data_IF_601496430176
#
_entry.id   IF_601496430176
#
_cell.length_a   1.000
_cell.length_b   1.000
_cell.length_c   1.000
_cell.angle_alpha   90.00
_cell.angle_beta   90.00
_cell.angle_gamma   90.00
#
_symmetry.space_group_name_H-M   'P 1'
#
loop_
_entity.id
_entity.type
_entity.pdbx_description
1 polymer ?
#
# COMPACT_ATOMS: atom_id res chain seq x y z
N UNK A 1 -8.31 -10.70 -25.45
CA UNK A 1 -8.69 -9.45 -24.92
C UNK A 1 -8.49 -8.36 -25.42
N UNK A 2 -9.38 -7.95 -26.11
CA UNK A 2 -8.79 -6.86 -27.34
C UNK A 2 -9.04 -5.82 -26.40
N UNK A 3 -8.10 -4.86 -25.80
CA UNK A 3 -8.05 -3.62 -25.68
C UNK A 3 -8.24 -2.42 -26.48
N UNK A 4 -9.18 -2.14 -26.60
CA UNK A 4 -10.12 -0.87 -27.76
C UNK A 4 -9.85 0.47 -27.62
N UNK A 5 -8.92 0.98 -26.55
CA UNK A 5 -8.71 2.40 -26.33
C UNK A 5 -7.51 2.77 -26.65
N UNK A 6 -7.89 3.87 -27.29
CA UNK A 6 -6.80 4.79 -27.92
C UNK A 6 -5.58 5.03 -27.61
N UNK A 7 -5.66 5.08 -26.30
CA UNK A 7 -4.23 5.66 -25.76
C UNK A 7 -3.36 3.71 -24.77
N UNK A 8 -4.34 2.62 -25.69
CA UNK A 8 -3.43 1.67 -24.69
C UNK A 8 -2.49 1.87 -25.77
N UNK A 9 -1.12 1.41 -24.68
CA UNK A 9 0.10 1.07 -25.38
C UNK A 9 -0.17 -0.05 -26.76
N UNK A 10 0.24 0.04 -27.29
CA UNK A 10 -0.11 -0.91 -29.00
C UNK A 10 0.39 -2.11 -28.59
N UNK A 11 1.18 -2.47 -28.00
CA UNK A 11 1.36 -3.62 -26.82
C UNK A 11 1.33 -3.83 -25.68
N UNK A 12 0.70 -4.17 -24.59
CA UNK A 12 0.93 -4.98 -23.08
C UNK A 12 2.03 -6.19 -22.84
N UNK A 13 2.72 -6.17 -22.72
CA UNK A 13 3.50 -6.95 -21.96
C UNK A 13 2.80 -7.94 -20.96
N UNK A 14 1.97 -8.93 -21.37
CA UNK A 14 1.36 -9.89 -20.50
C UNK A 14 2.57 -10.66 -19.97
N UNK A 15 3.07 -10.79 -18.69
CA UNK A 15 3.50 -11.64 -18.24
C UNK A 15 2.58 -12.94 -17.80
N UNK A 16 2.85 -13.73 -18.24
CA UNK A 16 2.14 -14.95 -18.29
C UNK A 16 2.89 -15.95 -17.53
N UNK A 17 2.03 -16.67 -16.30
CA UNK A 17 3.48 -17.69 -15.60
C UNK A 17 2.54 -19.62 -16.69
N UNK A 18 4.02 -19.27 -16.27
CA UNK A 18 3.98 -21.29 -17.12
C UNK A 18 3.30 -22.13 -16.35
N UNK A 19 2.45 -22.76 -17.37
CA UNK A 19 1.22 -23.46 -16.78
C UNK A 19 1.55 -24.50 -15.70
N UNK A 20 3.10 -25.26 -15.64
CA UNK A 20 3.61 -26.12 -14.87
C UNK A 20 4.98 -25.25 -14.07
N UNK A 21 5.31 -24.69 -13.35
CA UNK A 21 6.80 -24.46 -12.79
C UNK A 21 7.44 -25.14 -12.21
N UNK A 22 8.09 -26.24 -12.45
CA UNK A 22 9.08 -27.19 -11.74
C UNK A 22 9.65 -26.55 -10.54
N UNK A 23 10.12 -27.50 -9.38
CA UNK A 23 10.82 -27.20 -7.95
C UNK A 23 11.70 -26.64 -8.47
N UNK A 24 12.19 -25.57 -7.51
CA UNK A 24 13.46 -25.35 -7.68
C UNK A 24 14.68 -26.11 -6.94
N UNK A 25 15.84 -26.13 -6.87
CA UNK A 25 16.73 -27.16 -6.38
C UNK A 25 17.49 -26.15 -5.68
N UNK A 26 18.28 -26.78 -4.58
CA UNK A 26 19.36 -25.67 -3.93
C UNK A 26 20.68 -26.37 -4.44
N UNK A 27 21.44 -24.54 -4.87
CA UNK A 27 22.89 -25.29 -5.39
C UNK A 27 23.82 -24.94 -4.34
N UNK A 28 24.51 -26.25 -4.42
CA UNK A 28 25.50 -26.65 -3.41
C UNK A 28 26.73 -25.55 -3.94
N UNK A 29 26.70 -24.70 -2.41
CA UNK A 29 27.84 -23.57 -2.53
C UNK A 29 27.81 -21.88 -3.49
N UNK A 30 26.52 -22.34 -3.92
CA UNK A 30 25.97 -21.58 -5.05
C UNK A 30 26.17 -21.50 -6.37
N UNK A 31 26.94 -22.77 -6.61
CA UNK A 31 27.35 -23.11 -8.20
C UNK A 31 25.56 -23.87 -8.64
N UNK A 32 25.27 -23.19 -9.83
CA UNK A 32 24.41 -23.28 -10.74
C UNK A 32 24.36 -25.04 -10.81
N UNK A 33 25.35 -25.66 -11.99
CA UNK A 33 26.04 -26.67 -12.65
C UNK A 33 25.53 -27.83 -11.04
N UNK A 34 25.90 -27.52 -9.93
CA UNK A 34 26.16 -28.84 -8.52
C UNK A 34 24.51 -28.73 -7.79
N UNK A 35 23.46 -28.90 -8.40
CA UNK A 35 22.23 -28.78 -7.78
C UNK A 35 21.98 -29.88 -6.67
N UNK A 36 21.96 -29.60 -5.80
CA UNK A 36 21.31 -30.52 -4.64
C UNK A 36 19.92 -31.00 -4.66
N UNK A 37 19.48 -31.07 -3.22
CA UNK A 37 17.88 -31.11 -3.14
C UNK A 37 16.88 -30.45 -3.46
N UNK A 38 15.58 -31.19 -4.16
CA UNK A 38 14.38 -30.30 -4.33
C UNK A 38 14.05 -29.34 -3.28
N UNK A 39 13.48 -28.09 -3.29
CA UNK A 39 12.85 -27.60 -2.78
C UNK A 39 11.16 -27.70 -3.18
N UNK A 40 10.38 -28.33 -2.71
CA UNK A 40 8.92 -28.18 -3.35
C UNK A 40 8.50 -26.79 -2.74
N UNK A 41 7.92 -26.22 -3.51
CA UNK A 41 6.96 -24.88 -4.11
C UNK A 41 6.38 -24.85 -2.76
N UNK A 42 6.22 -24.20 -1.66
CA UNK A 42 5.20 -24.36 -0.51
C UNK A 42 5.72 -23.32 0.39
N UNK A 43 4.73 -22.89 1.21
CA UNK A 43 4.61 -21.58 2.10
C UNK A 43 6.30 -22.01 3.28
N UNK A 44 6.49 -20.94 3.96
CA UNK A 44 7.64 -20.83 4.61
C UNK A 44 7.45 -21.66 5.89
N UNK A 45 8.11 -22.63 6.37
CA UNK A 45 8.23 -23.82 7.46
C UNK A 45 7.79 -23.03 8.35
N UNK A 46 8.62 -21.85 8.68
CA UNK A 46 8.75 -20.80 10.52
C UNK A 46 7.03 -20.39 10.46
N UNK A 47 5.79 -20.03 9.57
CA UNK A 47 4.98 -20.02 9.61
C UNK A 47 4.13 -20.96 9.50
N UNK A 48 4.01 -21.73 8.74
CA UNK A 48 2.89 -22.93 8.48
C UNK A 48 3.57 -24.06 8.96
N UNK A 49 4.65 -24.48 9.66
CA UNK A 49 5.15 -25.43 10.53
C UNK A 49 5.66 -26.59 9.28
N UNK A 50 6.07 -27.84 9.73
CA UNK A 50 6.26 -28.74 9.06
C UNK A 50 5.20 -29.71 7.95
N UNK A 51 4.44 -29.45 8.63
CA UNK A 51 2.89 -30.10 8.17
C UNK A 51 2.27 -29.11 6.53
N UNK A 52 3.28 -28.47 6.17
CA UNK A 52 2.68 -27.10 5.59
C UNK A 52 2.55 -27.76 3.86
N UNK A 53 1.59 -27.96 3.37
CA UNK A 53 1.36 -28.64 1.72
C UNK A 53 2.11 -27.85 0.76
N UNK A 54 3.05 -28.66 -0.24
CA UNK A 54 3.06 -27.95 -1.18
C UNK A 54 2.02 -27.60 -2.36
N UNK A 55 2.13 -26.52 -3.29
CA UNK A 55 1.85 -25.78 -3.89
C UNK A 55 1.35 -26.49 -5.40
N UNK A 56 -0.19 -26.71 -6.22
CA UNK A 56 0.02 -27.97 -6.72
C UNK A 56 -0.84 -27.05 -7.90
N UNK A 57 -1.28 -25.60 -8.13
CA UNK A 57 -1.58 -25.01 -9.52
C UNK A 57 -0.39 -23.73 -9.92
N UNK A 58 -0.32 -24.49 -11.21
CA UNK A 58 0.73 -22.87 -12.18
C UNK A 58 1.98 -22.77 -11.45
N UNK A 59 2.57 -21.67 -10.89
CA UNK A 59 3.77 -21.38 -10.46
C UNK A 59 3.47 -21.51 -9.37
N UNK A 60 2.45 -21.50 -7.95
CA UNK A 60 2.17 -21.42 -6.29
C UNK A 60 1.96 -20.38 -6.36
N UNK A 61 2.47 -19.00 -7.33
CA UNK A 61 1.98 -17.61 -6.32
C UNK A 61 0.99 -16.82 -6.26
N UNK A 62 -0.29 -17.62 -6.63
CA UNK A 62 -1.46 -17.83 -6.78
C UNK A 62 -2.00 -17.86 -4.77
N UNK A 63 -1.26 -19.09 -5.07
CA UNK A 63 -1.82 -19.71 -3.99
C UNK A 63 -0.84 -19.57 -2.61
N UNK A 64 0.33 -18.34 -2.74
CA UNK A 64 1.02 -18.12 -2.03
C UNK A 64 0.67 -16.76 -1.42
N UNK A 65 -0.69 -16.15 -2.35
CA UNK A 65 -1.03 -14.88 -2.39
C UNK A 65 -2.60 -14.70 -2.03
N UNK A 66 -3.19 -15.46 -1.85
CA UNK A 66 -4.10 -16.33 -1.02
C UNK A 66 -4.26 -16.46 0.54
N UNK A 67 -3.04 -17.39 0.72
CA UNK A 67 -2.85 -17.62 2.07
C UNK A 67 -2.26 -15.99 2.28
N UNK A 68 -1.61 -14.96 2.12
CA UNK A 68 -1.30 -14.01 2.42
C UNK A 68 -2.70 -13.16 2.91
N UNK A 69 -3.12 -13.30 1.77
CA UNK A 69 -4.66 -12.13 2.34
C UNK A 69 -5.23 -13.05 2.16
N UNK A 70 -5.56 -14.29 3.28
CA UNK A 70 -6.24 -15.22 3.66
C UNK A 70 -6.76 -13.85 5.26
N UNK A 71 -8.15 -14.45 5.48
CA UNK A 71 -9.23 -13.27 6.69
C UNK A 71 -8.08 -14.30 7.84
N UNK A 72 -7.44 -15.65 7.60
CA UNK A 72 -7.62 -15.45 8.65
C UNK A 72 -5.74 -15.91 9.08
N UNK A 73 -4.74 -15.05 8.49
CA UNK A 73 -3.59 -13.94 8.49
C UNK A 73 -4.17 -13.11 9.06
N UNK A 74 -3.90 -12.11 10.65
CA UNK A 74 -4.01 -11.26 10.92
C UNK A 74 -3.08 -10.08 10.69
N UNK A 75 -1.67 -10.42 10.47
CA UNK A 75 -0.38 -9.69 10.50
C UNK A 75 -0.97 -8.53 8.55
N UNK A 76 -1.19 -9.71 7.76
CA UNK A 76 -1.51 -8.66 6.80
C UNK A 76 -2.24 -7.58 6.75
N UNK A 77 -3.14 -7.49 7.42
CA UNK A 77 -4.20 -6.65 7.99
C UNK A 77 -4.13 -5.70 8.80
N UNK A 78 -2.98 -6.10 9.56
CA UNK A 78 -2.55 -5.39 10.70
C UNK A 78 -1.55 -3.87 9.60
N UNK A 79 -0.62 -4.64 8.81
CA UNK A 79 0.32 -4.13 8.56
C UNK A 79 -0.38 -2.89 7.17
N UNK A 80 -1.35 -3.53 7.01
CA UNK A 80 -1.71 -2.75 5.66
C UNK A 80 -2.67 -0.98 6.47
N UNK A 81 -3.39 -1.65 7.56
CA UNK A 81 -4.03 -0.58 8.56
C UNK A 81 -3.07 0.40 9.14
N UNK A 82 -1.89 -0.19 9.46
CA UNK A 82 -1.22 0.86 10.13
C UNK A 82 -0.20 1.49 9.05
N UNK A 83 0.18 0.83 7.62
CA UNK A 83 0.47 2.15 6.72
C UNK A 83 -0.37 2.95 6.41
N UNK A 84 -1.98 2.48 5.87
CA UNK A 84 -2.89 3.50 5.77
C UNK A 84 -3.05 4.57 6.85
N UNK A 85 -2.81 4.31 8.02
CA UNK A 85 -2.88 5.18 9.20
C UNK A 85 -1.81 6.06 9.19
N UNK A 86 -0.54 5.73 9.24
CA UNK A 86 0.71 6.44 8.33
C UNK A 86 0.64 7.44 8.18
N UNK A 87 0.22 6.99 6.21
CA UNK A 87 0.00 8.31 5.37
C UNK A 87 -0.95 9.06 5.95
N UNK A 88 -2.06 9.16 6.74
CA UNK A 88 -3.35 9.83 7.29
C UNK A 88 -2.44 10.67 8.98
N UNK A 89 -1.38 10.46 9.42
CA UNK A 89 -1.24 11.01 10.69
C UNK A 89 0.55 11.26 10.71
N UNK A 90 1.36 10.49 9.75
CA UNK A 90 2.31 11.41 9.70
C UNK A 90 3.25 9.67 10.24
N UNK A 91 2.55 9.51 11.32
CA UNK A 91 2.85 8.23 12.16
C UNK A 91 2.53 6.96 12.16
N UNK A 92 2.89 5.88 12.40
CA UNK A 92 1.79 4.59 12.27
C UNK A 92 1.67 4.43 13.79
N UNK A 93 0.85 3.79 13.60
CA UNK A 93 0.64 2.84 15.52
C UNK A 93 1.38 2.15 15.68
N UNK A 94 2.19 1.41 15.09
CA UNK A 94 3.74 0.80 14.84
C UNK A 94 4.74 1.59 14.19
N UNK A 95 5.12 2.18 14.84
CA UNK A 95 6.56 3.16 14.26
C UNK A 95 6.87 2.23 13.16
N UNK A 96 7.54 1.20 13.26
CA UNK A 96 7.69 0.22 11.67
C UNK A 96 6.45 0.01 10.88
N UNK A 97 6.83 0.16 9.87
CA UNK A 97 5.43 0.46 9.13
C UNK A 97 5.72 -1.67 8.34
N UNK A 98 6.34 -2.29 8.68
CA UNK A 98 6.50 -3.72 8.08
C UNK A 98 6.97 -4.50 8.64
N UNK A 99 7.16 -4.28 10.08
CA UNK A 99 8.31 -4.91 11.41
C UNK A 99 7.01 -5.22 12.48
N UNK A 100 6.21 -6.45 12.76
CA UNK A 100 4.92 -6.76 13.97
C UNK A 100 5.53 -8.01 15.15
N UNK A 101 7.10 -8.19 14.40
CA UNK A 101 7.45 -8.93 14.99
C UNK A 101 7.87 -8.81 16.85
N UNK A 102 8.79 -9.74 17.33
CA UNK A 102 9.05 -9.31 18.82
C UNK A 102 9.77 -8.38 19.13
N UNK A 103 10.48 -7.99 17.60
CA UNK A 103 11.57 -6.22 18.25
C UNK A 103 10.88 -5.59 17.28
N UNK A 104 10.09 -5.50 16.94
CA UNK A 104 9.07 -4.22 16.66
C UNK A 104 8.47 -3.93 18.16
N UNK A 105 8.38 -2.45 18.08
CA UNK A 105 7.72 -1.28 19.23
C UNK A 105 6.38 -2.22 19.33
N UNK A 106 6.55 -2.08 20.57
CA UNK A 106 4.84 -2.00 20.19
C UNK A 106 3.74 -1.29 19.64
N UNK A 107 3.07 -1.72 19.70
CA UNK A 107 1.27 -0.56 18.57
C UNK A 107 1.41 0.41 19.75
N UNK A 108 1.19 1.90 19.80
CA UNK A 108 1.11 2.89 21.10
C UNK A 108 -0.85 2.97 21.46
N UNK A 109 -1.58 2.21 20.74
CA UNK A 109 -3.20 1.44 20.52
C UNK A 109 -3.20 0.35 20.11
N UNK A 110 -2.64 -0.44 20.51
CA UNK A 110 -3.67 -2.39 20.55
C UNK A 110 -4.44 -2.33 19.85
N UNK A 111 -5.57 -2.47 20.90
CA UNK A 111 -7.14 -2.37 20.77
C UNK A 111 -7.80 -1.70 19.16
N UNK A 112 -7.16 -0.26 19.00
CA UNK A 112 -7.30 0.46 18.08
C UNK A 112 -6.94 -0.28 16.84
N UNK A 113 -5.55 -1.18 16.95
CA UNK A 113 -4.94 -1.63 15.76
C UNK A 113 -5.50 -3.12 15.55
N UNK A 114 -6.22 -3.76 16.24
CA UNK A 114 -7.26 -4.87 16.28
C UNK A 114 -8.27 -4.51 15.61
N UNK A 115 -8.96 -3.17 16.29
CA UNK A 115 -10.41 -3.17 16.05
C UNK A 115 -10.55 -2.58 13.99
N UNK A 116 -9.54 -1.98 13.84
CA UNK A 116 -9.49 -1.46 12.47
C UNK A 116 -9.20 -2.25 11.47
N UNK A 117 -7.81 -3.37 11.84
CA UNK A 117 -7.30 -4.65 11.12
C UNK A 117 -8.51 -5.16 10.78
N UNK A 118 -9.97 -6.38 12.30
CA UNK A 118 -10.78 -6.55 12.06
C UNK A 118 -11.88 -5.98 11.09
N UNK A 119 -12.10 -5.07 11.15
CA UNK A 119 -13.24 -3.83 10.37
C UNK A 119 -12.96 -4.14 9.00
N UNK A 120 -11.74 -3.87 8.90
CA UNK A 120 -10.99 -4.14 7.01
C UNK A 120 -11.33 -5.22 6.78
N UNK A 121 -10.97 -5.88 7.20
CA UNK A 121 -10.97 -7.35 7.05
C UNK A 121 -12.83 -7.94 6.98
N UNK A 122 -13.44 -7.72 7.69
CA UNK A 122 -15.14 -7.96 7.50
C UNK A 122 -15.78 -7.28 6.54
N UNK A 123 -15.02 -5.82 5.95
CA UNK A 123 -15.32 -4.61 5.38
C UNK A 123 -15.30 -5.15 3.79
N UNK A 124 -14.54 -6.53 3.43
CA UNK A 124 -13.97 -6.96 2.30
C UNK A 124 -12.59 -6.36 1.73
N UNK A 125 -11.94 -5.74 2.86
CA UNK A 125 -10.73 -5.38 2.53
C UNK A 125 -10.96 -3.73 1.47
N UNK A 126 -11.74 -3.17 1.95
CA UNK A 126 -12.05 -1.82 0.93
C UNK A 126 -11.36 -0.81 1.43
N UNK A 127 -9.97 -0.46 1.01
CA UNK A 127 -9.15 0.97 1.06
C UNK A 127 -10.03 2.06 1.63
N UNK A 128 -11.22 2.14 0.55
CA UNK A 128 -12.43 3.50 0.39
C UNK A 128 -12.75 3.42 2.25
N UNK A 129 -13.37 2.46 2.35
CA UNK A 129 -14.29 2.47 3.53
C UNK A 129 -13.42 2.31 4.68
N UNK A 130 -12.14 1.78 4.86
CA UNK A 130 -11.43 2.07 5.88
C UNK A 130 -10.69 3.84 5.93
N UNK A 131 -10.43 4.65 5.21
CA UNK A 131 -10.11 5.80 4.96
C UNK A 131 -11.46 6.77 5.24
N UNK A 132 -12.63 6.03 4.53
CA UNK A 132 -13.88 6.64 5.86
C UNK A 132 -14.08 6.80 6.66
N UNK A 133 -13.36 5.62 7.19
CA UNK A 133 -13.83 4.90 8.69
C UNK A 133 -12.81 6.40 9.92
N UNK A 134 -11.51 6.35 8.83
CA UNK A 134 -10.45 7.10 9.77
C UNK A 134 -10.87 8.78 9.56
N UNK A 135 -10.80 8.71 8.46
CA UNK A 135 -11.59 10.43 8.18
C UNK A 135 -12.68 11.02 9.36
N UNK A 136 -13.77 10.14 9.17
CA UNK A 136 -14.76 10.53 9.89
C UNK A 136 -14.91 10.62 11.74
N UNK A 137 -13.06 9.92 11.77
CA UNK A 137 -13.05 9.73 13.96
C UNK A 137 -12.81 11.09 14.32
N UNK A 138 -12.93 11.17 15.41
CA UNK A 138 -13.32 12.49 16.49
C UNK A 138 -11.59 12.73 16.17
N UNK A 139 -10.25 11.68 16.65
CA UNK A 139 -8.97 12.05 16.22
C UNK A 139 -8.81 12.92 14.96
N UNK A 140 -8.85 12.61 14.05
CA UNK A 140 -8.71 12.92 12.72
C UNK A 140 -8.89 14.21 12.46
N UNK A 141 -10.72 15.01 12.83
CA UNK A 141 -11.26 15.71 13.49
C UNK A 141 -10.47 16.91 13.93
N UNK A 142 -9.54 16.39 14.84
CA UNK A 142 -9.41 17.27 16.00
C UNK A 142 -8.23 18.58 15.32
N UNK A 143 -8.53 19.58 16.15
CA UNK A 143 -7.64 20.77 16.09
C UNK A 143 -6.12 20.45 16.40
N UNK A 144 -5.21 20.89 15.46
CA UNK A 144 -3.39 21.02 15.66
C UNK A 144 -3.29 22.10 16.58
N UNK A 145 -4.63 23.14 17.10
CA UNK A 145 -3.99 23.97 18.27
C UNK A 145 -4.56 23.43 20.00
N UNK A 146 -3.16 23.02 20.14
CA UNK A 146 -3.44 22.28 21.52
C UNK A 146 -1.69 22.17 22.09
N UNK A 147 -1.57 21.96 23.43
CA UNK A 147 -0.62 21.92 24.11
C UNK A 147 -0.22 20.64 24.37
N UNK A 148 1.36 20.28 23.59
CA UNK A 148 1.89 18.93 23.48
C UNK A 148 2.08 18.44 25.00
N UNK A 149 1.37 17.72 26.21
CA UNK A 149 1.93 17.48 27.43
C UNK A 149 3.48 16.77 27.20
N UNK A 150 4.17 17.32 28.86
CA UNK A 150 5.02 16.84 29.10
C UNK A 150 5.52 15.30 29.10
N UNK A 151 5.02 14.50 28.94
CA UNK A 151 4.82 13.63 29.10
C UNK A 151 4.44 12.77 28.13
N UNK A 152 4.18 13.53 26.61
CA UNK A 152 3.93 12.80 25.52
C UNK A 152 4.84 13.82 24.70
N UNK A 153 6.10 14.57 24.36
CA UNK A 153 6.74 15.11 23.11
C UNK A 153 6.38 14.86 22.05
N UNK A 154 6.26 13.62 21.52
CA UNK A 154 5.97 13.49 20.37
C UNK A 154 4.23 13.35 19.92
N UNK A 155 3.78 13.53 21.10
CA UNK A 155 2.49 13.56 20.50
C UNK A 155 1.94 12.50 19.86
N UNK A 156 2.44 11.10 20.29
CA UNK A 156 1.94 9.50 20.27
C UNK A 156 0.87 9.09 20.46
N UNK A 157 0.35 9.84 21.56
CA UNK A 157 -1.25 9.34 22.22
C UNK A 157 -2.20 10.00 21.16
N UNK A 158 -2.18 11.37 20.18
CA UNK A 158 -2.56 11.96 19.77
C UNK A 158 -3.89 12.48 19.98
N UNK A 159 -2.96 13.76 21.39
CA UNK A 159 -3.94 14.59 21.89
C UNK A 159 -4.37 15.55 21.31
N UNK A 160 -3.81 16.00 20.03
CA UNK A 160 -4.32 16.94 19.20
C UNK A 160 -3.41 16.56 17.64
N UNK A 161 -3.89 17.37 16.82
CA UNK A 161 -3.30 16.90 15.24
C UNK A 161 -2.48 17.32 15.04
N UNK A 162 -1.42 16.53 14.83
CA UNK A 162 0.19 16.70 14.56
C UNK A 162 -0.31 17.39 13.09
N UNK A 163 1.16 19.15 13.00
CA UNK A 163 1.05 19.43 11.85
C UNK A 163 1.65 18.57 10.50
N UNK A 164 1.53 18.22 9.47
CA UNK A 164 1.60 17.59 8.03
C UNK A 164 2.09 18.79 7.21
N UNK A 165 3.40 18.21 6.43
CA UNK A 165 3.58 19.09 5.18
C UNK A 165 2.86 18.38 4.44
N UNK A 166 2.03 19.47 3.48
CA UNK A 166 1.14 19.09 2.25
C UNK A 166 2.08 18.46 1.00
N UNK A 167 2.15 17.85 0.75
CA UNK A 167 2.88 17.27 -0.72
C UNK A 167 2.41 18.30 -1.84
N UNK A 168 3.26 18.45 -2.68
CA UNK A 168 3.00 18.73 -4.11
C UNK A 168 1.55 19.17 -4.07
N UNK A 169 0.79 17.82 -4.99
CA UNK A 169 -0.30 17.54 -5.24
C UNK A 169 -1.30 18.45 -4.49
N UNK A 170 -1.49 18.17 -2.95
CA UNK A 170 -2.40 18.42 -2.21
C UNK A 170 -2.03 20.42 -2.22
N UNK A 171 -0.78 20.88 -2.21
CA UNK A 171 -0.82 21.70 -2.54
C UNK A 171 -1.52 22.68 -2.98
N UNK A 172 -0.56 22.31 -4.53
CA UNK A 172 -1.36 22.65 -5.60
C UNK A 172 -3.27 22.67 -5.94
N UNK A 173 -3.86 21.89 -5.04
CA UNK A 173 -5.38 21.76 -5.09
C UNK A 173 -5.75 22.42 -3.85
N UNK A 174 -5.32 22.77 -2.73
CA UNK A 174 -5.34 24.02 -2.37
C UNK A 174 -5.17 24.96 -2.48
N UNK A 175 -4.38 25.66 -3.76
CA UNK A 175 -3.88 26.94 -3.99
C UNK A 175 -5.77 27.13 -5.20
N UNK A 176 -5.59 25.58 -5.67
CA UNK A 176 -7.06 25.66 -6.70
C UNK A 176 -8.22 25.96 -6.31
N UNK A 177 -8.04 25.71 -4.88
CA UNK A 177 -9.63 25.58 -3.83
C UNK A 177 -9.60 26.86 -3.35
N UNK A 178 -8.39 27.54 -2.71
CA UNK A 178 -8.37 29.18 -2.12
C UNK A 178 -8.45 29.94 -3.44
N UNK A 179 -8.23 29.72 -4.89
CA UNK A 179 -8.71 30.75 -5.48
C UNK A 179 -9.94 30.37 -6.37
N UNK A 180 -11.07 29.50 -5.35
CA UNK A 180 -12.67 29.04 -6.54
C UNK A 180 -12.22 28.29 -8.02
N UNK A 181 -10.69 28.37 -8.59
CA UNK A 181 -10.85 27.18 -9.60
C UNK A 181 -10.70 26.08 -9.24
N UNK A 182 -10.74 25.13 -8.00
CA UNK A 182 -11.24 23.77 -7.79
C UNK A 182 -12.05 23.02 -8.55
N UNK A 183 -11.95 22.64 -9.82
CA UNK A 183 -13.57 21.51 -9.75
C UNK A 183 -13.66 20.39 -9.78
N UNK A 184 -14.76 20.52 -8.66
CA UNK A 184 -14.71 18.95 -8.07
C UNK A 184 -15.45 17.92 -8.75
N UNK A 185 -15.56 18.45 -10.13
CA UNK A 185 -16.24 17.49 -11.16
C UNK A 185 -14.97 16.11 -11.50
N UNK A 186 -15.54 14.88 -10.94
CA UNK A 186 -14.60 14.48 -11.54
C UNK A 186 -14.45 13.84 -13.18
N UNK A 187 -12.93 14.57 -12.97
CA UNK A 187 -12.47 14.56 -14.77
C UNK A 187 -12.26 12.99 -14.73
N UNK A 188 -13.25 12.08 -15.60
CA UNK A 188 -12.77 10.36 -16.13
C UNK A 188 -11.81 11.70 -16.88
N UNK A 189 -10.70 10.43 -16.35
CA UNK A 189 -9.45 10.58 -17.04
C UNK A 189 -9.36 11.52 -18.65
N UNK A 190 -9.12 13.11 -18.60
CA UNK A 190 -8.72 13.67 -19.51
C UNK A 190 -7.75 13.06 -19.99
N UNK A 191 -7.97 12.61 -21.49
CA UNK A 191 -6.93 12.02 -22.22
C UNK A 191 -5.82 13.29 -22.57
N UNK A 192 -4.61 13.46 -22.44
CA UNK A 192 -3.79 14.56 -22.81
C UNK A 192 -4.33 15.64 -23.97
N UNK A 193 -5.08 16.22 -23.63
CA UNK A 193 -5.05 17.10 -24.82
C UNK A 193 -4.17 17.01 -26.18
N UNK A 194 -4.41 16.49 -27.41
CA UNK A 194 -3.11 16.18 -28.18
C UNK A 194 -3.76 17.35 -29.24
N UNK A 195 -4.10 18.80 -28.52
CA UNK A 195 -3.59 19.92 -29.64
C UNK A 195 -2.08 20.29 -29.48
N UNK A 196 -1.37 20.46 -30.15
CA UNK A 196 -0.18 20.96 -30.54
C UNK A 196 -0.43 22.95 -30.53
N UNK A 197 0.11 23.20 -29.16
CA UNK A 197 0.42 24.09 -28.85
C UNK A 197 1.57 25.23 -29.95
N UNK A 198 1.56 25.67 -30.58
CA UNK A 198 2.47 26.96 -31.87
C UNK A 198 3.56 27.04 -30.59
N UNK A 199 4.29 26.34 -30.74
CA UNK A 199 5.42 26.38 -29.85
C UNK A 199 6.26 27.84 -30.25
N UNK A 200 5.97 29.15 -29.66
CA UNK A 200 6.42 30.39 -30.42
C UNK A 200 7.69 30.45 -30.19
N UNK A 201 8.16 30.25 -31.56
CA UNK A 201 9.45 30.34 -31.99
C UNK A 201 9.88 32.02 -32.51
N UNK A 202 9.88 32.80 -31.65
CA UNK A 202 10.58 34.01 -31.39
C UNK A 202 12.00 33.88 -32.61
N UNK A 203 11.80 34.19 -33.81
CA UNK A 203 13.10 34.32 -34.48
C UNK A 203 13.51 35.72 -34.15
N UNK A 204 14.99 35.70 -33.60
CA UNK A 204 15.92 37.02 -33.55
C UNK A 204 16.81 36.92 -35.07
N UNK A 205 16.16 37.46 -35.75
CA UNK A 205 16.58 38.46 -37.01
C UNK A 205 18.01 39.04 -36.54
N UNK A 206 18.97 38.85 -37.01
CA UNK A 206 20.71 39.59 -37.24
C UNK A 206 20.78 38.75 -38.32
#
# INVERSE_FOLDING_TARGET
MNITHPLAASYAGILEDKPVAGNPRVFKRGNPVTRGEEVPRQYLEVVAGKERKPFTHGSGRLEMAEIIASPDNPLTARVLVNRVWQEHFGAGLVKSASDFGTRADPPSHPELLDYLAHRFVSEGWSIKKLHRLILNSRTWQQSSEGPTPSSDPENRLLSHMNRQRLDFEAMHDFMLAASGELTRKILRFIAPSTSPTPTCTRRRDI
#
